data_IF_289891728060
#
_entry.id   IF_289891728060
#
_cell.length_a   1.000
_cell.length_b   1.000
_cell.length_c   1.000
_cell.angle_alpha   90.00
_cell.angle_beta   90.00
_cell.angle_gamma   90.00
#
_symmetry.space_group_name_H-M   'P 1'
#
loop_
_entity.id
_entity.type
_entity.pdbx_description
1 polymer ?
#
# COMPACT_ATOMS: atom_id res chain seq x y z
N UNK A 1 -27.38 -8.68 -31.17
CA UNK A 1 -27.61 -8.63 -30.14
C UNK A 1 -26.59 -7.93 -29.82
N UNK A 2 -26.85 -6.36 -29.06
CA UNK A 2 -25.56 -5.80 -28.34
C UNK A 2 -25.92 -6.65 -26.43
N UNK A 3 -24.20 -7.34 -26.50
CA UNK A 3 -23.70 -7.52 -25.32
C UNK A 3 -24.34 -6.77 -24.55
N UNK A 4 -25.26 -7.14 -23.00
CA UNK A 4 -25.08 -6.35 -21.79
C UNK A 4 -23.83 -5.56 -21.13
N UNK A 5 -23.68 -4.84 -21.63
CA UNK A 5 -22.94 -3.92 -20.76
C UNK A 5 -22.72 -4.49 -19.20
N UNK A 6 -21.72 -4.39 -18.58
CA UNK A 6 -21.36 -4.59 -17.17
C UNK A 6 -21.50 -3.32 -16.19
N UNK A 7 -22.25 -3.01 -15.63
CA UNK A 7 -22.53 -1.68 -14.78
C UNK A 7 -21.41 -1.77 -13.71
N UNK A 8 -20.89 -0.54 -13.91
CA UNK A 8 -19.81 -0.01 -12.59
C UNK A 8 -19.87 1.11 -12.54
N UNK A 9 -19.52 1.68 -10.96
CA UNK A 9 -19.31 2.63 -10.77
C UNK A 9 -17.37 3.00 -10.94
N UNK A 10 -17.06 4.30 -11.68
CA UNK A 10 -16.08 4.35 -11.84
C UNK A 10 -15.38 5.66 -10.93
N UNK A 11 -14.73 5.51 -9.64
CA UNK A 11 -13.82 6.70 -9.11
C UNK A 11 -12.85 7.27 -9.92
N UNK A 12 -12.71 8.14 -9.84
CA UNK A 12 -11.47 9.18 -11.07
C UNK A 12 -11.11 10.26 -10.24
N UNK A 13 -9.54 10.05 -9.95
CA UNK A 13 -9.10 11.05 -9.72
C UNK A 13 -8.38 12.00 -10.32
N UNK A 14 -8.64 13.21 -11.07
CA UNK A 14 -7.99 14.03 -12.27
C UNK A 14 -7.02 14.26 -11.97
N UNK A 15 -6.45 15.01 -11.15
CA UNK A 15 -5.16 15.19 -10.38
C UNK A 15 -3.97 14.33 -10.12
N UNK A 16 -4.41 12.82 -10.32
CA UNK A 16 -3.40 11.74 -10.27
C UNK A 16 -2.53 11.61 -11.50
N UNK A 17 -1.09 11.15 -11.20
CA UNK A 17 -0.18 11.42 -12.15
C UNK A 17 0.43 12.48 -12.80
N UNK A 18 0.32 13.56 -12.00
CA UNK A 18 0.51 14.82 -12.47
C UNK A 18 -0.61 15.32 -13.55
N UNK A 19 -1.62 14.94 -13.66
CA UNK A 19 -2.50 15.50 -14.57
C UNK A 19 -2.56 15.15 -16.00
N UNK A 20 -2.03 14.06 -16.50
CA UNK A 20 -1.70 13.61 -17.31
C UNK A 20 -3.34 12.53 -17.84
N UNK A 21 -4.18 13.18 -16.79
CA UNK A 21 -5.64 12.05 -17.16
C UNK A 21 -6.13 13.14 -18.76
N UNK A 22 -6.89 11.85 -19.91
CA UNK A 22 -7.52 12.67 -20.64
C UNK A 22 -8.57 11.43 -20.39
N UNK A 23 -10.21 12.91 -19.77
CA UNK A 23 -11.12 12.10 -19.69
C UNK A 23 -11.92 11.44 -20.92
N UNK A 24 -12.06 11.89 -22.06
CA UNK A 24 -12.44 11.42 -23.14
C UNK A 24 -11.71 10.05 -23.83
N UNK A 25 -10.16 10.02 -23.17
CA UNK A 25 -9.40 9.04 -23.83
C UNK A 25 -9.98 7.45 -22.75
N UNK A 26 -10.04 7.96 -21.36
CA UNK A 26 -10.48 6.42 -20.55
C UNK A 26 -11.91 6.38 -20.69
N UNK A 27 -12.72 7.18 -21.41
CA UNK A 27 -14.64 6.82 -21.45
C UNK A 27 -14.10 5.93 -22.88
N UNK A 28 -13.70 6.21 -23.60
CA UNK A 28 -13.47 5.21 -24.88
C UNK A 28 -12.47 3.81 -24.17
N UNK A 29 -11.57 3.97 -23.56
CA UNK A 29 -11.18 2.61 -22.77
C UNK A 29 -11.99 1.64 -22.08
N UNK A 30 -12.48 2.43 -21.24
CA UNK A 30 -13.76 1.86 -20.30
C UNK A 30 -15.27 1.56 -21.20
N UNK A 31 -15.30 1.75 -22.19
CA UNK A 31 -16.61 1.81 -23.27
C UNK A 31 -17.57 0.78 -23.48
N UNK A 32 -16.33 -0.84 -22.52
CA UNK A 32 -17.19 -1.95 -22.44
C UNK A 32 -18.12 -1.79 -21.08
N UNK A 33 -17.86 -0.85 -20.54
CA UNK A 33 -18.99 -1.26 -19.16
C UNK A 33 -20.08 0.33 -19.40
N UNK A 34 -20.80 -0.16 -18.44
CA UNK A 34 -22.15 0.97 -18.57
C UNK A 34 -21.52 1.67 -16.72
N UNK A 35 -21.08 2.80 -17.05
CA UNK A 35 -20.52 3.56 -16.07
C UNK A 35 -21.17 4.55 -15.22
N UNK A 36 -21.35 4.41 -13.71
CA UNK A 36 -21.83 5.26 -13.18
C UNK A 36 -20.43 6.48 -12.92
N UNK A 37 -20.13 7.40 -13.20
CA UNK A 37 -18.84 8.07 -13.38
C UNK A 37 -19.13 9.57 -12.19
N UNK A 38 -17.66 8.90 -11.35
CA UNK A 38 -17.49 9.69 -10.21
C UNK A 38 -15.96 10.58 -10.35
N UNK A 39 -16.15 12.10 -10.39
CA UNK A 39 -14.79 12.23 -10.75
C UNK A 39 -14.66 13.09 -9.19
N UNK A 40 -13.29 13.22 -8.75
CA UNK A 40 -13.24 13.46 -7.22
C UNK A 40 -12.63 15.10 -7.12
N UNK A 41 -12.76 15.52 -6.12
CA UNK A 41 -12.01 16.63 -6.11
C UNK A 41 -11.33 16.98 -4.76
N UNK A 42 -11.39 15.62 -3.80
CA UNK A 42 -10.54 15.54 -2.77
C UNK A 42 -10.94 14.23 -2.09
N UNK A 43 -10.06 13.69 -1.14
CA UNK A 43 -10.16 12.51 -0.67
C UNK A 43 -11.45 12.11 0.12
N UNK A 44 -12.52 12.73 0.43
CA UNK A 44 -13.76 12.58 0.86
C UNK A 44 -14.91 12.09 -0.14
N UNK A 45 -14.41 12.44 -1.04
CA UNK A 45 -15.78 12.50 -1.84
C UNK A 45 -15.03 10.77 -3.32
N UNK A 46 -14.21 10.44 -2.72
CA UNK A 46 -13.82 9.18 -3.13
C UNK A 46 -14.00 8.24 -1.64
N UNK A 47 -13.99 8.67 -0.58
CA UNK A 47 -14.60 7.92 0.78
C UNK A 47 -15.79 7.86 0.88
N UNK A 48 -16.81 8.72 0.00
CA UNK A 48 -18.06 9.11 0.31
C UNK A 48 -18.79 7.93 -1.12
N UNK A 49 -18.08 8.55 -2.25
CA UNK A 49 -18.40 7.39 -3.15
C UNK A 49 -18.63 5.97 -3.35
N UNK A 50 -17.40 6.14 -2.27
CA UNK A 50 -17.26 4.46 -2.29
C UNK A 50 -18.32 3.86 -1.22
N UNK A 51 -18.01 4.42 0.08
CA UNK A 51 -19.02 4.21 0.69
C UNK A 51 -20.84 3.97 0.69
N UNK A 52 -21.08 4.63 -0.39
CA UNK A 52 -22.25 4.23 -0.83
C UNK A 52 -22.55 3.22 -1.78
N UNK A 53 -21.74 2.30 -2.07
CA UNK A 53 -21.46 1.22 -2.84
C UNK A 53 -22.06 0.01 -1.97
N UNK A 54 -22.92 -0.81 -2.35
CA UNK A 54 -23.49 -2.27 -1.30
C UNK A 54 -23.12 -3.76 -2.11
N UNK A 55 -23.18 -3.30 -3.70
CA UNK A 55 -22.59 -4.85 -4.85
C UNK A 55 -21.91 -4.27 -6.00
N UNK A 56 -21.77 -4.95 -6.93
CA UNK A 56 -21.32 -4.70 -7.90
C UNK A 56 -19.39 -4.58 -8.32
N UNK A 57 -19.05 -3.88 -9.23
CA UNK A 57 -18.22 -3.70 -9.75
C UNK A 57 -17.34 -1.83 -9.41
N UNK A 58 -16.53 -1.62 -8.48
CA UNK A 58 -16.13 -0.69 -8.42
C UNK A 58 -14.59 -0.09 -9.11
N UNK A 59 -14.62 0.49 -10.05
CA UNK A 59 -13.49 0.69 -11.16
C UNK A 59 -12.63 2.12 -10.29
N UNK A 60 -11.43 1.84 -9.59
CA UNK A 60 -10.65 3.32 -9.14
C UNK A 60 -9.60 3.57 -10.37
N UNK A 61 -9.93 4.60 -10.64
CA UNK A 61 -9.07 5.23 -11.37
C UNK A 61 -8.00 6.84 -10.80
N UNK A 62 -6.85 5.92 -10.69
CA UNK A 62 -6.05 6.94 -9.50
C UNK A 62 -4.60 6.07 -9.16
N UNK A 63 -3.99 6.48 -7.76
CA UNK A 63 -2.58 6.28 -7.48
C UNK A 63 -2.77 5.97 -6.28
N UNK A 64 -2.57 5.54 -5.30
CA UNK A 64 -1.94 4.65 -4.07
C UNK A 64 -2.73 5.08 -2.86
N UNK A 65 -2.77 6.47 -2.90
CA UNK A 65 -4.00 7.74 -2.29
C UNK A 65 -5.49 7.41 -2.40
N UNK A 66 -5.68 7.60 -3.49
CA UNK A 66 -7.03 7.57 -4.44
C UNK A 66 -7.75 5.72 -3.85
N UNK A 67 -6.55 5.31 -3.93
CA UNK A 67 -7.23 3.77 -3.80
C UNK A 67 -7.43 3.46 -2.40
N UNK A 68 -6.74 4.19 -1.22
CA UNK A 68 -6.84 4.47 0.49
C UNK A 68 -7.39 5.07 0.33
N UNK A 69 -8.58 5.73 0.01
CA UNK A 69 -9.57 6.59 0.18
C UNK A 69 -10.66 5.51 0.09
N UNK A 70 -10.70 5.17 -0.82
CA UNK A 70 -12.03 4.20 -1.43
C UNK A 70 -12.32 3.16 -0.54
N UNK A 71 -10.66 2.67 -0.12
CA UNK A 71 -10.56 1.92 0.99
C UNK A 71 -11.08 1.58 2.35
N UNK A 72 -10.65 2.93 2.57
CA UNK A 72 -11.60 3.37 4.11
C UNK A 72 -13.25 3.54 4.04
N UNK A 73 -13.27 4.17 2.78
CA UNK A 73 -14.67 4.44 2.23
C UNK A 73 -15.56 3.10 2.41
N UNK A 74 -15.09 1.81 1.82
CA UNK A 74 -15.60 0.78 1.83
C UNK A 74 -15.46 0.00 3.41
N UNK A 75 -14.14 0.55 4.16
CA UNK A 75 -14.03 0.15 5.31
C UNK A 75 -15.20 0.63 6.45
N UNK A 76 -15.75 1.82 6.59
CA UNK A 76 -16.47 2.61 7.26
C UNK A 76 -17.78 1.80 7.06
N UNK A 77 -18.27 1.18 6.50
CA UNK A 77 -19.47 0.33 5.64
C UNK A 77 -19.28 -1.18 6.41
N UNK A 78 -18.18 -1.67 6.55
CA UNK A 78 -18.39 -2.51 6.96
C UNK A 78 -17.57 -3.93 5.80
N UNK A 79 -16.86 -3.27 4.55
CA UNK A 79 -16.44 -4.10 3.51
C UNK A 79 -17.48 -4.79 2.95
N UNK A 80 -18.46 -4.37 1.92
CA UNK A 80 -19.65 -5.05 1.61
C UNK A 80 -19.20 -6.25 0.33
N UNK A 81 -19.33 -7.40 0.95
CA UNK A 81 -19.32 -8.73 -0.10
C UNK A 81 -19.61 -8.36 -1.24
N UNK A 82 -20.54 -7.88 -1.54
CA UNK A 82 -21.37 -7.63 -2.89
C UNK A 82 -20.32 -6.47 -3.77
N UNK A 83 -19.17 -6.30 -3.09
CA UNK A 83 -18.35 -4.88 -4.56
C UNK A 83 -17.28 -6.16 -4.19
N UNK A 84 -16.59 -5.62 -6.02
CA UNK A 84 -15.36 -5.98 -6.08
C UNK A 84 -14.99 -4.60 -6.63
N UNK A 85 -13.67 -4.71 -6.21
CA UNK A 85 -12.42 -3.56 -6.49
C UNK A 85 -11.84 -3.81 -8.09
N UNK A 86 -11.44 -2.95 -8.73
CA UNK A 86 -10.57 -2.94 -10.24
C UNK A 86 -10.41 -1.87 -10.13
N UNK A 87 -8.99 -2.10 -10.00
CA UNK A 87 -7.64 -0.54 -10.53
C UNK A 87 -7.19 -0.88 -11.75
N UNK A 88 -7.10 0.92 -12.35
CA UNK A 88 -6.76 1.50 -13.27
C UNK A 88 -5.91 2.39 -12.87
N UNK A 89 -3.98 2.13 -12.51
CA UNK A 89 -3.40 2.50 -11.92
C UNK A 89 -3.08 4.10 -13.14
N UNK A 90 -3.47 4.72 -12.02
CA UNK A 90 -2.94 6.49 -13.06
C UNK A 90 -2.05 7.25 -12.15
N UNK A 91 -1.47 6.69 -10.74
CA UNK A 91 -0.79 7.30 -10.02
C UNK A 91 0.80 6.88 -10.30
N UNK A 92 2.06 7.85 -9.28
CA UNK A 92 3.64 7.47 -9.43
C UNK A 92 4.10 6.93 -8.92
N UNK A 93 3.24 5.91 -8.25
CA UNK A 93 3.73 4.87 -6.96
C UNK A 93 3.34 3.67 -7.62
N UNK A 94 1.85 3.26 -7.44
CA UNK A 94 1.23 2.35 -7.65
C UNK A 94 1.18 1.32 -7.50
N UNK A 95 1.46 1.33 -5.82
CA UNK A 95 2.32 -0.01 -5.17
C UNK A 95 1.32 -1.13 -4.96
N UNK A 96 0.10 -1.05 -4.61
CA UNK A 96 -1.08 -1.76 -5.13
C UNK A 96 -1.08 -2.59 -6.51
N UNK A 97 -0.92 -2.11 -7.47
CA UNK A 97 -1.32 -2.62 -8.84
C UNK A 97 -0.45 -3.30 -9.07
N UNK A 98 1.18 -2.66 -8.67
CA UNK A 98 2.34 -3.94 -8.65
C UNK A 98 2.38 -5.19 -7.62
N UNK A 99 1.89 -5.56 -6.59
CA UNK A 99 1.81 -5.87 -6.16
C UNK A 99 0.44 -7.37 -6.18
N UNK A 100 -0.70 -6.68 -7.15
CA UNK A 100 -1.43 -7.57 -7.89
C UNK A 100 -1.37 -7.43 -9.24
N UNK A 101 0.04 -7.27 -9.84
CA UNK A 101 0.31 -7.51 -11.26
C UNK A 101 -0.41 -7.02 -12.19
N UNK A 102 -1.27 -5.38 -11.83
CA UNK A 102 -2.03 -5.18 -12.97
C UNK A 102 -1.29 -4.13 -13.45
N UNK A 103 -1.26 -3.75 -14.26
CA UNK A 103 -0.34 -3.18 -15.42
C UNK A 103 -0.55 -1.68 -15.74
N UNK A 104 0.38 -0.94 -15.85
CA UNK A 104 -0.02 0.56 -15.72
C UNK A 104 -0.43 1.15 -16.49
N UNK A 105 -0.13 0.35 -18.29
CA UNK A 105 -0.67 0.28 -19.23
C UNK A 105 -2.36 0.40 -19.22
N UNK A 106 -3.13 1.83 -19.52
CA UNK A 106 -4.91 1.59 -19.24
C UNK A 106 -5.52 0.38 -20.47
N UNK A 107 -4.73 0.48 -21.16
CA UNK A 107 -5.58 -0.56 -22.21
C UNK A 107 -5.38 -2.12 -21.44
N UNK A 108 -4.22 -2.34 -21.06
CA UNK A 108 -3.78 -3.68 -20.43
C UNK A 108 -4.37 -4.00 -18.97
N UNK A 109 -4.61 -3.01 -18.41
CA UNK A 109 -5.39 -2.63 -17.03
C UNK A 109 -7.11 -2.64 -17.73
N UNK A 110 -7.96 -2.50 -18.29
CA UNK A 110 -9.29 -2.57 -18.79
C UNK A 110 -9.31 -4.37 -18.88
N UNK A 111 -7.80 -4.95 -19.86
CA UNK A 111 -8.19 -6.55 -20.13
C UNK A 111 -7.99 -7.38 -18.85
N UNK A 112 -7.32 -6.66 -18.45
CA UNK A 112 -7.34 -7.43 -16.59
C UNK A 112 -8.37 -7.64 -15.84
N UNK A 113 -9.46 -6.05 -16.10
CA UNK A 113 -10.79 -5.77 -15.65
C UNK A 113 -11.48 -7.13 -16.09
N UNK A 114 -11.88 -7.22 -17.51
CA UNK A 114 -12.36 -7.93 -18.46
C UNK A 114 -12.31 -9.15 -17.61
N UNK A 115 -11.33 -9.74 -17.78
CA UNK A 115 -10.95 -10.95 -16.72
C UNK A 115 -11.37 -11.26 -16.31
N UNK A 116 -12.26 -10.19 -15.38
CA UNK A 116 -12.42 -10.70 -14.17
C UNK A 116 -11.77 -11.78 -13.09
N UNK A 117 -10.26 -12.12 -12.78
CA UNK A 117 -9.77 -12.72 -11.82
C UNK A 117 -9.75 -12.10 -10.62
N UNK A 118 -10.74 -12.58 -9.84
CA UNK A 118 -11.59 -12.04 -8.61
C UNK A 118 -10.23 -12.67 -7.23
N UNK A 119 -9.45 -12.14 -6.31
CA UNK A 119 -9.35 -12.33 -5.19
C UNK A 119 -10.19 -11.99 -4.03
N UNK A 120 -9.91 -12.80 -2.74
CA UNK A 120 -10.36 -11.55 -1.88
C UNK A 120 -9.02 -11.63 -1.08
N UNK A 121 -8.48 -10.24 -0.68
CA UNK A 121 -7.39 -9.50 0.03
C UNK A 121 -8.02 -9.54 1.34
N UNK A 122 -6.86 -9.44 2.77
CA UNK A 122 -7.27 -9.11 3.99
C UNK A 122 -6.59 -7.34 3.89
N UNK A 123 -7.06 -6.73 4.70
CA UNK A 123 -7.33 -4.95 4.75
C UNK A 123 -6.59 -4.78 6.52
N UNK A 124 -5.58 -4.33 6.80
CA UNK A 124 -4.99 -3.90 8.05
C UNK A 124 -5.61 -2.51 8.32
N UNK A 125 -6.14 -2.85 9.75
CA UNK A 125 -6.96 -1.72 10.58
C UNK A 125 -5.76 -1.34 11.38
N UNK A 126 -5.57 0.37 11.41
CA UNK A 126 -4.95 1.05 12.61
C UNK A 126 -5.84 1.95 13.47
N UNK A 127 -5.69 1.47 14.55
CA UNK A 127 -6.03 2.31 15.78
C UNK A 127 -4.91 3.09 16.73
N UNK A 128 -5.19 4.49 16.62
CA UNK A 128 -3.92 5.47 17.11
C UNK A 128 -5.47 6.79 17.56
N UNK A 129 -4.89 7.52 18.89
CA UNK A 129 -5.35 8.15 19.58
C UNK A 129 -5.45 9.61 18.66
N UNK A 130 -4.35 9.36 17.86
CA UNK A 130 -3.78 10.51 16.65
C UNK A 130 -5.01 10.69 15.71
N UNK A 131 -5.54 9.72 15.10
CA UNK A 131 -6.55 10.07 14.12
C UNK A 131 -7.38 8.80 14.05
N UNK A 132 -7.90 7.55 15.11
CA UNK A 132 -8.65 6.95 15.36
C UNK A 132 -8.65 5.86 14.63
N UNK A 133 -9.63 5.21 14.15
CA UNK A 133 -9.25 4.31 12.94
C UNK A 133 -9.76 4.50 11.83
N UNK A 134 -8.31 3.84 10.93
CA UNK A 134 -8.10 3.67 9.63
C UNK A 134 -8.09 1.88 9.47
N UNK A 135 -8.06 2.11 7.70
CA UNK A 135 -7.55 1.15 6.91
C UNK A 135 -6.56 1.26 6.15
N UNK A 136 -5.45 0.46 5.83
CA UNK A 136 -4.60 0.54 4.73
C UNK A 136 -4.76 -0.92 3.90
N UNK A 137 -3.80 -1.12 2.95
CA UNK A 137 -4.17 -2.03 2.31
C UNK A 137 -2.85 -2.34 1.73
N UNK A 138 -1.73 -1.72 1.52
CA UNK A 138 -0.17 -1.90 1.56
C UNK A 138 0.53 -1.87 2.55
N UNK A 139 0.80 -0.74 3.54
CA UNK A 139 2.36 -0.61 4.23
C UNK A 139 2.48 0.04 5.33
N UNK A 140 2.21 -0.33 6.26
CA UNK A 140 2.42 1.08 7.41
C UNK A 140 4.12 0.80 7.57
N UNK A 141 4.48 2.10 7.49
CA UNK A 141 5.70 1.91 7.48
C UNK A 141 6.43 3.30 8.73
N UNK A 142 7.91 2.61 9.79
CA UNK A 142 7.65 3.63 11.11
C UNK A 142 9.49 3.77 11.05
N UNK A 143 9.91 5.13 10.93
CA UNK A 143 11.31 5.72 11.28
C UNK A 143 12.11 5.70 9.51
N UNK A 144 12.69 5.42 9.29
CA UNK A 144 13.18 6.43 8.38
C UNK A 144 12.50 5.99 6.97
N UNK A 145 10.85 5.23 6.58
CA UNK A 145 10.20 5.61 5.99
C UNK A 145 9.58 6.69 5.70
N UNK A 146 9.21 7.10 6.60
CA UNK A 146 8.46 8.63 6.60
C UNK A 146 9.36 9.51 6.30
N UNK A 147 10.51 9.41 6.65
CA UNK A 147 11.54 10.69 6.40
C UNK A 147 11.93 10.42 5.09
N UNK A 148 12.47 9.77 4.35
CA UNK A 148 12.59 9.23 3.05
C UNK A 148 11.57 9.84 1.78
N UNK A 149 9.98 9.49 2.64
CA UNK A 149 8.85 10.06 2.25
C UNK A 149 8.77 11.68 1.70
N UNK A 150 9.00 12.13 3.08
CA UNK A 150 9.38 13.80 3.32
C UNK A 150 10.21 14.32 2.55
N UNK A 151 11.87 13.41 2.41
CA UNK A 151 12.90 14.14 1.62
C UNK A 151 12.82 13.66 0.23
N UNK A 152 12.10 13.24 -0.35
CA UNK A 152 11.76 12.97 -1.66
C UNK A 152 10.71 13.84 -2.71
N UNK A 153 10.74 14.98 -2.36
CA UNK A 153 10.34 16.07 -3.31
C UNK A 153 10.24 15.76 -4.53
N UNK A 154 8.91 16.60 -4.78
CA UNK A 154 8.31 16.34 -6.31
C UNK A 154 9.79 16.37 -7.54
N UNK A 155 10.27 17.63 -7.12
CA UNK A 155 11.47 18.31 -7.69
C UNK A 155 12.34 16.84 -7.97
N UNK A 156 13.15 16.16 -6.84
CA UNK A 156 13.70 15.08 -7.09
C UNK A 156 13.42 13.91 -7.66
N UNK A 157 12.05 13.98 -7.53
CA UNK A 157 11.40 12.24 -8.08
C UNK A 157 11.33 12.47 -9.60
N UNK A 158 11.28 13.76 -10.04
CA UNK A 158 11.08 14.36 -11.88
C UNK A 158 12.70 14.08 -12.19
N UNK A 159 13.59 14.74 -10.93
CA UNK A 159 14.76 14.40 -11.98
C UNK A 159 15.66 13.02 -11.68
N UNK A 160 15.41 12.33 -11.05
CA UNK A 160 16.32 11.38 -10.49
C UNK A 160 15.82 10.07 -10.46
N UNK A 161 14.09 9.62 -10.70
CA UNK A 161 13.52 9.04 -11.05
C UNK A 161 13.81 7.75 -9.55
N UNK A 162 13.87 6.15 -9.60
CA UNK A 162 14.19 5.11 -8.75
C UNK A 162 16.17 5.51 -7.79
N UNK A 163 16.51 6.74 -8.24
CA UNK A 163 17.83 6.51 -7.60
C UNK A 163 17.67 8.20 -7.07
N UNK A 164 16.17 8.67 -7.28
CA UNK A 164 16.13 10.02 -5.91
C UNK A 164 15.98 9.00 -4.36
N UNK A 165 15.20 7.96 -4.80
CA UNK A 165 15.26 7.23 -3.11
C UNK A 165 16.52 6.42 -2.74
N UNK A 166 17.21 6.22 -3.62
CA UNK A 166 19.14 5.41 -2.89
C UNK A 166 19.35 7.11 -2.40
N UNK A 167 19.14 8.02 -2.95
CA UNK A 167 19.98 9.19 -2.58
C UNK A 167 19.51 9.78 -1.28
N UNK A 168 18.15 10.13 -0.90
CA UNK A 168 17.00 10.51 -0.01
C UNK A 168 18.10 9.09 1.13
N UNK A 169 17.68 7.73 0.91
CA UNK A 169 18.18 6.82 1.61
C UNK A 169 19.09 7.38 2.27
N UNK A 170 20.78 7.64 1.35
CA UNK A 170 21.99 8.04 1.88
C UNK A 170 21.82 8.89 2.86
N UNK A 171 21.05 10.14 2.73
CA UNK A 171 20.62 11.41 3.33
C UNK A 171 20.33 11.19 4.73
N UNK A 172 19.23 10.59 4.93
CA UNK A 172 18.48 10.06 6.08
C UNK A 172 19.39 9.12 6.94
N UNK A 173 20.05 8.24 5.96
CA UNK A 173 20.97 7.16 6.97
C UNK A 173 21.96 7.85 7.63
N UNK A 174 22.22 9.18 7.74
CA UNK A 174 23.54 9.63 8.21
C UNK A 174 23.30 10.23 9.51
N UNK A 175 21.52 10.40 9.89
CA UNK A 175 20.98 10.77 11.16
C UNK A 175 20.31 9.78 11.89
N UNK A 176 20.60 8.41 11.92
CA UNK A 176 19.95 7.18 12.46
C UNK A 176 19.10 8.28 14.07
N UNK A 177 18.55 7.64 13.70
CA UNK A 177 17.50 7.87 15.49
C UNK A 177 17.23 6.49 15.75
N UNK A 178 17.98 5.59 16.43
CA UNK A 178 17.40 4.60 17.15
C UNK A 178 16.69 4.72 18.05
N UNK A 179 15.61 3.95 18.38
CA UNK A 179 14.43 3.69 18.97
C UNK A 179 14.39 2.76 19.88
N UNK A 180 14.19 2.63 21.01
CA UNK A 180 13.99 1.32 21.99
C UNK A 180 12.48 1.29 21.63
N UNK A 181 12.21 0.15 21.17
CA UNK A 181 10.67 -0.20 20.43
C UNK A 181 10.77 -1.29 21.40
N UNK A 182 8.98 -1.62 21.71
CA UNK A 182 8.41 -2.88 22.09
C UNK A 182 7.18 -3.08 20.96
N UNK A 183 7.04 -4.59 20.64
CA UNK A 183 6.44 -4.68 19.98
C UNK A 183 5.76 -6.00 20.53
N UNK A 184 4.38 -5.80 20.54
CA UNK A 184 3.34 -6.88 21.31
C UNK A 184 2.76 -7.96 20.08
N UNK A 185 3.15 -8.81 19.55
CA UNK A 185 2.94 -9.57 18.30
C UNK A 185 1.99 -10.66 18.68
N UNK A 186 0.66 -10.60 18.57
CA UNK A 186 -0.21 -11.21 19.05
C UNK A 186 -0.43 -11.74 20.59
N UNK A 187 0.02 -10.80 21.44
CA UNK A 187 0.11 -10.77 22.79
C UNK A 187 1.30 -11.14 23.29
N UNK A 188 2.54 -11.44 22.45
CA UNK A 188 4.32 -11.43 22.89
C UNK A 188 4.68 -10.40 22.95
N UNK A 189 5.63 -10.31 23.63
CA UNK A 189 6.36 -9.14 23.86
C UNK A 189 7.67 -9.35 23.33
N UNK A 190 7.89 -8.22 22.69
CA UNK A 190 9.48 -8.76 22.12
C UNK A 190 9.86 -6.83 21.93
N UNK A 191 11.30 -6.69 22.97
CA UNK A 191 12.49 -5.80 22.94
C UNK A 191 13.17 -5.80 22.21
N UNK A 192 13.26 -4.39 21.40
CA UNK A 192 14.46 -4.05 20.45
C UNK A 192 14.59 -2.82 20.34
N UNK A 193 16.10 -2.91 19.33
CA UNK A 193 16.22 -1.21 18.88
C UNK A 193 15.98 -1.28 17.85
N UNK A 194 15.12 -0.20 17.15
CA UNK A 194 14.45 -0.57 15.76
C UNK A 194 15.11 1.04 15.27
N UNK A 195 15.82 1.01 14.01
CA UNK A 195 15.83 1.90 13.18
C UNK A 195 14.99 2.48 12.55
N UNK A 196 14.30 1.40 11.94
CA UNK A 196 12.68 1.53 10.94
C UNK A 196 12.12 -0.16 11.18
N UNK A 197 10.86 0.38 10.96
CA UNK A 197 9.63 -0.77 10.88
C UNK A 197 8.57 -0.98 9.32
N UNK A 198 8.60 -2.10 9.10
CA UNK A 198 7.62 -1.97 8.00
C UNK A 198 6.31 -3.18 8.54
N UNK A 199 5.48 -2.89 8.44
CA UNK A 199 4.26 -3.48 8.71
C UNK A 199 3.15 -4.02 7.63
N UNK A 200 3.33 -4.61 6.75
CA UNK A 200 3.17 -5.22 5.32
C UNK A 200 1.94 -6.38 5.50
N UNK A 201 0.97 -5.25 4.99
CA UNK A 201 -0.41 -6.75 4.55
C UNK A 201 0.13 -6.75 2.69
N UNK A 202 0.66 -6.14 1.68
CA UNK A 202 1.13 -5.91 0.49
C UNK A 202 3.17 -5.61 0.89
N UNK A 203 3.28 -5.51 -0.38
CA UNK A 203 4.77 -5.76 -0.34
C UNK A 203 5.40 -4.47 -0.46
N UNK A 204 4.81 -3.71 -1.49
CA UNK A 204 5.61 -2.38 -2.01
C UNK A 204 5.08 -1.18 -0.65
N UNK A 205 5.53 -0.35 -0.82
CA UNK A 205 5.45 0.98 -0.11
C UNK A 205 6.50 2.21 -0.70
N UNK A 206 5.83 3.73 -0.83
CA UNK A 206 6.69 4.40 -1.67
C UNK A 206 6.90 4.03 -2.88
N UNK A 207 6.37 3.74 -4.07
CA UNK A 207 6.74 4.32 -5.28
C UNK A 207 7.65 2.52 -5.82
N UNK A 208 6.96 1.40 -5.31
CA UNK A 208 8.09 0.39 -5.71
C UNK A 208 9.22 -0.01 -4.58
N UNK A 209 9.25 0.33 -3.47
CA UNK A 209 10.30 0.02 -2.68
C UNK A 209 9.71 -1.04 -1.67
N UNK A 210 10.64 -2.13 -2.15
CA UNK A 210 9.91 -3.77 -1.34
C UNK A 210 9.94 -3.66 0.53
N UNK A 211 8.86 -3.35 1.03
CA UNK A 211 8.99 -2.86 2.57
C UNK A 211 8.77 -4.08 3.52
N UNK A 212 7.69 -5.19 3.01
CA UNK A 212 7.59 -6.57 3.19
C UNK A 212 7.79 -7.41 1.81
N UNK A 213 8.84 -8.02 1.34
CA UNK A 213 8.57 -8.79 0.09
C UNK A 213 7.62 -9.93 -0.13
N UNK A 214 7.80 -10.52 1.30
CA UNK A 214 7.01 -11.67 1.65
C UNK A 214 5.78 -11.45 1.72
N UNK A 215 5.05 -10.52 1.77
CA UNK A 215 3.88 -10.44 2.25
C UNK A 215 2.65 -10.71 1.13
N UNK A 216 1.78 -11.43 1.55
CA UNK A 216 0.99 -11.90 1.20
C UNK A 216 -0.36 -11.52 1.66
N UNK A 217 -1.13 -11.03 1.04
CA UNK A 217 -2.48 -10.52 1.21
C UNK A 217 -3.46 -11.22 1.29
N UNK A 218 -3.79 -12.53 1.58
CA UNK A 218 -4.74 -13.45 1.67
C UNK A 218 -4.48 -14.13 3.01
N UNK A 219 -3.26 -14.44 3.81
CA UNK A 219 -2.71 -15.38 4.70
C UNK A 219 -3.29 -14.91 6.17
N UNK A 220 -3.96 -14.20 6.16
CA UNK A 220 -4.66 -13.51 7.30
C UNK A 220 -3.50 -13.06 8.37
N UNK A 221 -2.32 -12.41 7.69
CA UNK A 221 -1.06 -12.09 8.94
C UNK A 221 -0.47 -10.13 7.86
N UNK A 222 0.25 -9.74 9.01
CA UNK A 222 0.87 -9.05 8.71
C UNK A 222 2.66 -9.27 8.88
N UNK A 223 2.99 -9.14 7.64
CA UNK A 223 4.34 -9.18 7.22
C UNK A 223 5.12 -8.13 8.30
N UNK A 224 5.95 -8.39 9.78
CA UNK A 224 6.21 -7.35 10.38
C UNK A 224 7.80 -7.50 10.11
N UNK A 225 8.52 -6.73 9.34
CA UNK A 225 10.14 -5.98 9.35
C UNK A 225 10.43 -5.21 10.16
N UNK A 226 11.35 -4.97 10.53
CA UNK A 226 12.60 -4.52 11.65
C UNK A 226 13.33 -4.39 11.06
N UNK A 227 13.73 -3.56 10.78
CA UNK A 227 15.48 -3.16 10.66
C UNK A 227 16.02 -2.88 12.39
N UNK A 228 17.22 -3.78 12.76
CA UNK A 228 17.43 -3.25 14.22
C UNK A 228 18.69 -2.30 14.13
N UNK A 229 19.43 -2.12 15.25
CA UNK A 229 20.46 -1.18 15.13
C UNK A 229 21.71 -1.60 14.77
N UNK A 230 21.64 -1.63 13.48
CA UNK A 230 22.81 -1.94 12.28
C UNK A 230 23.99 -1.01 12.33
N UNK A 231 25.14 -1.06 12.18
CA UNK A 231 25.29 0.00 11.65
C UNK A 231 25.96 0.63 10.38
N UNK A 232 26.21 2.35 10.36
CA UNK A 232 25.71 2.61 8.89
C UNK A 232 26.55 1.70 7.56
N UNK A 233 27.75 1.03 8.13
CA UNK A 233 28.11 0.63 6.82
C UNK A 233 27.14 -1.02 6.80
N UNK A 234 26.66 -1.39 7.38
CA UNK A 234 25.49 -2.76 7.34
C UNK A 234 24.55 -2.28 6.54
N UNK A 235 23.95 -1.03 7.17
CA UNK A 235 22.95 -0.29 6.70
C UNK A 235 22.93 0.00 5.06
N UNK A 236 24.36 0.23 4.43
CA UNK A 236 24.50 0.80 3.62
C UNK A 236 24.74 -0.48 2.11
N UNK A 237 24.47 -1.65 2.88
CA UNK A 237 24.44 -2.91 2.16
C UNK A 237 23.63 -2.99 1.99
N UNK A 238 22.68 -3.28 2.83
CA UNK A 238 21.48 -3.75 2.87
C UNK A 238 20.20 -2.85 1.93
N UNK A 239 20.50 -1.53 1.23
CA UNK A 239 19.69 -0.80 0.88
C UNK A 239 19.68 -1.12 -0.81
N UNK A 240 20.68 -1.45 -1.22
CA UNK A 240 21.47 -2.13 -2.86
C UNK A 240 21.10 -3.46 -3.05
N UNK A 241 20.84 -4.07 -1.61
CA UNK A 241 20.23 -5.86 -1.91
C UNK A 241 19.37 -5.67 -1.63
N UNK A 242 18.72 -5.47 -0.96
CA UNK A 242 16.94 -5.00 -1.00
C UNK A 242 16.29 -4.11 -2.64
N UNK A 243 16.72 -3.47 -3.14
CA UNK A 243 16.67 -3.31 -4.63
C UNK A 243 16.81 -4.04 -5.12
N UNK A 244 17.97 -4.97 -5.77
CA UNK A 244 18.65 -5.77 -6.37
C UNK A 244 17.70 -7.29 -6.39
N UNK A 245 17.60 -7.89 -4.71
CA UNK A 245 16.98 -9.24 -4.89
C UNK A 245 15.78 -8.73 -4.65
N UNK A 246 15.53 -7.97 -3.62
CA UNK A 246 13.67 -8.16 -3.66
C UNK A 246 13.20 -8.92 -2.17
N UNK A 247 14.24 -9.33 -1.73
CA UNK A 247 14.11 -10.30 -0.53
C UNK A 247 15.72 -9.90 0.40
N UNK A 248 15.30 -9.32 2.00
CA UNK A 248 16.86 -9.33 2.57
C UNK A 248 15.80 -9.53 3.78
N UNK A 249 15.33 -10.36 4.25
CA UNK A 249 14.10 -10.49 5.79
C UNK A 249 15.21 -11.66 6.26
N UNK A 250 16.53 -12.41 5.70
CA UNK A 250 17.41 -12.91 6.01
C UNK A 250 18.41 -12.90 6.45
N UNK A 251 18.70 -11.21 6.38
CA UNK A 251 20.02 -10.77 6.52
C UNK A 251 20.01 -10.53 8.41
N UNK A 252 21.43 -10.39 8.77
CA UNK A 252 21.89 -10.34 10.08
C UNK A 252 20.99 -8.87 10.72
N UNK A 253 20.20 -8.43 11.43
CA UNK A 253 19.78 -6.86 11.94
C UNK A 253 18.55 -6.82 11.43
N UNK A 254 18.07 -8.06 10.78
CA UNK A 254 16.45 -7.56 10.26
C UNK A 254 16.21 -8.69 10.74
N UNK A 255 14.80 -8.22 11.72
CA UNK A 255 13.98 -8.99 12.78
C UNK A 255 12.71 -9.38 11.86
N UNK A 256 12.33 -10.85 11.19
CA UNK A 256 11.43 -10.43 10.48
C UNK A 256 10.33 -11.82 10.87
N UNK A 257 8.87 -11.75 10.71
CA UNK A 257 8.14 -12.87 11.59
C UNK A 257 6.21 -12.15 11.10
N UNK A 258 5.48 -12.87 11.79
CA UNK A 258 4.12 -12.29 10.85
C UNK A 258 3.09 -12.88 12.49
N UNK A 259 2.49 -11.69 12.47
CA UNK A 259 1.50 -11.57 13.50
C UNK A 259 0.24 -11.17 12.99
N UNK A 260 -1.13 -11.01 13.87
CA UNK A 260 -2.30 -10.59 13.30
C UNK A 260 -2.87 -9.06 13.83
N UNK A 261 -2.38 -9.57 15.02
CA UNK A 261 -2.61 -8.18 15.91
C UNK A 261 -0.64 -7.91 16.20
N UNK A 262 -0.86 -6.31 16.16
CA UNK A 262 0.95 -5.44 16.45
C UNK A 262 0.36 -4.35 17.31
N UNK A 263 0.98 -4.13 18.59
CA UNK A 263 0.99 -3.11 19.16
C UNK A 263 2.35 -2.73 18.76
N UNK A 264 2.52 -1.63 18.40
CA UNK A 264 3.54 -0.88 18.73
C UNK A 264 4.13 0.34 19.60
N UNK A 265 5.27 0.32 20.71
CA UNK A 265 5.41 1.79 21.47
C UNK A 265 7.04 1.63 21.46
N UNK A 266 7.40 2.84 21.01
CA UNK A 266 8.62 3.66 21.20
C UNK A 266 9.31 4.63 21.87
N UNK A 267 10.13 4.74 22.12
CA UNK A 267 10.97 5.58 23.06
C UNK A 267 12.10 6.33 22.61
N UNK A 268 12.01 7.21 22.13
CA UNK A 268 11.02 8.27 21.76
C UNK A 268 10.00 7.93 20.63
N UNK A 269 8.84 8.62 20.93
CA UNK A 269 7.82 8.04 19.85
C UNK A 269 8.58 8.43 18.23
N UNK A 270 8.25 7.23 17.72
CA UNK A 270 8.37 6.86 15.94
C UNK A 270 7.26 7.13 15.56
N UNK A 271 7.15 8.30 14.33
CA UNK A 271 6.28 8.12 13.47
C UNK A 271 5.66 7.48 12.46
N UNK A 272 4.43 6.72 12.52
CA UNK A 272 4.12 6.08 11.58
C UNK A 272 3.54 6.83 10.30
N UNK A 273 3.19 6.13 8.77
CA UNK A 273 2.91 6.32 7.49
C UNK A 273 1.84 5.16 7.51
N UNK A 274 0.90 4.71 7.06
CA UNK A 274 0.23 4.21 6.68
C UNK A 274 -0.41 4.54 4.99
N UNK A 275 0.29 3.63 3.96
CA UNK A 275 -0.26 4.08 2.79
C UNK A 275 0.14 5.21 1.87
N UNK A 276 0.78 6.01 2.77
CA UNK A 276 1.90 7.19 2.72
C UNK A 276 1.16 8.60 3.65
N UNK A 277 0.04 8.33 4.30
CA UNK A 277 -0.63 9.35 5.24
C UNK A 277 0.00 9.15 6.75
N UNK A 278 0.17 10.15 7.03
CA UNK A 278 0.90 9.82 8.68
C UNK A 278 0.25 9.97 9.57
N UNK A 279 0.42 9.10 10.61
CA UNK A 279 -0.87 8.87 11.68
C UNK A 279 -0.18 9.29 13.03
N UNK A 280 1.31 9.51 13.37
CA UNK A 280 1.96 10.29 14.39
C UNK A 280 2.77 9.21 15.03
N UNK A 281 2.81 9.74 16.32
CA UNK A 281 3.89 8.95 16.67
C UNK A 281 3.68 8.41 18.10
N UNK A 282 2.16 8.49 18.33
CA UNK A 282 1.67 7.46 19.98
C UNK A 282 1.60 6.36 19.35
N UNK A 283 1.57 5.49 20.56
CA UNK A 283 1.31 4.13 20.27
C UNK A 283 0.39 3.78 19.66
N UNK A 284 0.28 2.73 18.52
CA UNK A 284 -0.98 2.66 17.76
C UNK A 284 -1.00 1.20 17.49
N UNK A 285 -2.16 0.71 16.98
CA UNK A 285 -2.52 -0.76 17.21
C UNK A 285 -2.83 -1.27 15.88
N UNK A 286 -2.43 -2.23 15.36
CA UNK A 286 -2.48 -2.84 13.81
C UNK A 286 -3.21 -3.55 13.76
N UNK A 287 -4.39 -4.05 13.38
CA UNK A 287 -4.79 -5.70 13.19
C UNK A 287 -5.27 -5.80 11.71
N UNK A 288 -5.35 -7.25 11.47
CA UNK A 288 -5.52 -7.82 10.03
C UNK A 288 -7.19 -8.25 9.84
N UNK A 289 -8.13 -7.26 8.95
CA UNK A 289 -9.09 -7.42 8.92
C UNK A 289 -9.03 -8.83 7.56
N UNK A 290 -9.29 -9.80 8.02
CA UNK A 290 -9.14 -11.00 6.93
C UNK A 290 -10.16 -11.10 5.58
N UNK A 291 -9.72 -11.21 4.76
CA UNK A 291 -10.54 -11.38 3.10
C UNK A 291 -11.93 -10.29 3.43
N UNK A 292 -11.50 -8.93 3.51
CA UNK A 292 -12.16 -8.03 3.53
C UNK A 292 -12.53 -7.41 2.56
N UNK A 293 -11.85 -7.92 1.40
CA UNK A 293 -12.29 -6.72 -0.22
C UNK A 293 -11.94 -7.87 -0.54
N UNK A 294 -12.48 -7.94 -1.97
CA UNK A 294 -12.85 -8.86 -2.79
C UNK A 294 -12.09 -7.58 -4.83
N UNK A 295 -11.10 -8.08 -5.16
CA UNK A 295 -10.02 -7.29 -5.59
C UNK A 295 -9.67 -8.41 -6.95
N UNK A 296 -9.48 -7.99 -8.28
CA UNK A 296 -9.39 -8.10 -9.55
C UNK A 296 -7.61 -7.97 -9.54
N UNK A 297 -7.27 -8.97 -10.20
CA UNK A 297 -6.00 -9.07 -10.02
C UNK A 297 -5.03 -9.47 -11.49
N UNK A 298 -4.07 -9.00 -12.11
CA UNK A 298 -3.74 -9.04 -12.91
C UNK A 298 -3.31 -11.28 -13.22
N UNK A 299 -2.58 -11.47 -14.59
CA UNK A 299 -2.83 -13.08 -14.77
C UNK A 299 -1.34 -13.46 -14.10
N UNK A 300 -0.39 -12.62 -14.02
CA UNK A 300 1.16 -12.53 -12.98
C UNK A 300 1.07 -12.54 -11.74
N UNK A 301 -0.19 -12.26 -10.63
CA UNK A 301 -0.19 -12.12 -9.63
C UNK A 301 0.04 -13.50 -8.72
N UNK A 302 0.72 -13.53 -7.91
CA UNK A 302 1.59 -14.71 -6.77
C UNK A 302 1.36 -13.89 -5.42
N UNK A 303 0.37 -14.58 -4.80
CA UNK A 303 -0.21 -14.17 -3.23
C UNK A 303 1.23 -14.65 -3.08
N UNK A 304 2.20 -16.09 -2.99
CA UNK A 304 2.91 -16.68 -2.21
C UNK A 304 5.04 -15.79 -2.93
N UNK A 305 5.03 -14.70 -3.34
CA UNK A 305 6.50 -14.76 -4.09
C UNK A 305 7.37 -15.35 -3.21
N UNK A 306 8.68 -16.11 -3.77
CA UNK A 306 9.55 -16.62 -3.17
C UNK A 306 9.48 -17.77 -2.61
N UNK A 307 8.50 -18.53 -2.58
CA UNK A 307 8.77 -19.98 -2.62
C UNK A 307 8.71 -20.69 -3.66
N UNK A 308 9.85 -21.52 -3.80
CA UNK A 308 10.12 -22.30 -4.98
C UNK A 308 9.08 -23.43 -5.02
N UNK A 309 8.36 -23.21 -6.19
CA UNK A 309 7.38 -24.66 -6.65
C UNK A 309 7.80 -25.87 -6.75
#
# INVERSE_FOLDING_TARGET
>A
MEASRTKARAIINPSSGGGTYEPDRLREELSGFELDWVETEGPEDAKEAAGELRDGLLIVVGGDGTINDVVNGLGNVGFPEGVTLALLPAGTGNDLAATLAVPENPGEAEDVIRQNRVRSLDVARVMSDNVGERFFINVATGGLGAKISEANDEEMKSKWGKLSYLRASLEVARNFDVRESTLYLDGEEHKMRAVNMALGNCRYAGGGWPAAPRANPEDGFLDVVVIEDIGLQEFLTLAPTALAKFDYLDREGVFFTRAREVRVETRPGLEFTVDGEVIGDEPAEFVVVPQALKVIVGPGYDPEPGREK
#
